data_IF_271032819497
#
_entry.id   IF_271032819497
#
_cell.length_a   1.000
_cell.length_b   1.000
_cell.length_c   1.000
_cell.angle_alpha   90.00
_cell.angle_beta   90.00
_cell.angle_gamma   90.00
#
_symmetry.space_group_name_H-M   'P 1'
#
loop_
_entity.id
_entity.type
_entity.pdbx_description
1 polymer ?
#
# COMPACT_ATOMS: atom_id res chain seq x y z
N UNK A 1 14.19 5.22 16.24
CA UNK A 1 12.51 5.76 14.93
C UNK A 1 11.85 4.45 14.66
N UNK A 2 11.04 4.67 14.47
CA UNK A 2 9.88 3.52 14.44
C UNK A 2 10.61 2.98 13.26
N UNK A 3 10.39 1.25 12.78
CA UNK A 3 10.71 0.96 11.30
C UNK A 3 9.24 1.78 10.53
N UNK A 4 10.11 2.19 9.00
CA UNK A 4 9.39 2.26 8.25
C UNK A 4 9.86 1.51 6.75
N UNK A 5 9.23 0.95 6.23
CA UNK A 5 8.99 0.33 4.62
C UNK A 5 8.10 0.88 3.41
N UNK A 6 8.47 1.26 2.50
CA UNK A 6 7.59 1.84 1.33
C UNK A 6 8.83 0.97 -0.04
N UNK A 7 7.50 0.20 -0.39
CA UNK A 7 7.92 -0.22 -1.36
C UNK A 7 7.08 0.20 -2.74
N UNK A 8 7.05 0.70 -3.79
CA UNK A 8 6.46 0.56 -4.79
C UNK A 8 7.55 -0.95 -5.84
N UNK A 9 6.05 -1.61 -6.45
CA UNK A 9 6.56 -2.76 -7.27
C UNK A 9 5.53 -3.64 -8.10
N UNK A 10 5.97 -4.47 -8.77
CA UNK A 10 4.93 -4.88 -9.83
C UNK A 10 4.67 -5.85 -9.02
N UNK A 11 5.07 -6.55 -8.20
CA UNK A 11 4.98 -8.51 -7.70
C UNK A 11 3.64 -8.46 -6.38
N UNK A 12 2.67 -8.98 -6.78
CA UNK A 12 2.01 -8.97 -5.71
C UNK A 12 2.95 -9.28 -4.18
N UNK A 13 1.66 -8.68 -2.99
CA UNK A 13 2.49 -8.87 -1.56
C UNK A 13 1.98 -9.76 -0.65
N UNK A 14 2.52 -10.34 0.46
CA UNK A 14 1.62 -11.24 1.11
C UNK A 14 1.29 -10.16 2.52
N UNK A 15 0.24 -9.64 2.58
CA UNK A 15 -0.37 -9.02 4.15
C UNK A 15 0.04 -9.59 5.42
N UNK A 16 0.19 -10.99 5.43
CA UNK A 16 0.61 -11.95 6.87
C UNK A 16 1.60 -11.66 7.01
N UNK A 17 2.53 -11.46 5.86
CA UNK A 17 4.28 -11.39 5.48
C UNK A 17 4.78 -10.39 6.26
N UNK A 18 4.03 -9.07 6.26
CA UNK A 18 4.33 -8.20 5.99
C UNK A 18 3.81 -7.73 7.71
N UNK A 19 2.84 -7.97 8.04
CA UNK A 19 2.43 -7.89 9.85
C UNK A 19 2.86 -8.31 10.39
N UNK A 20 3.80 -9.87 9.83
CA UNK A 20 4.24 -10.83 11.00
C UNK A 20 5.90 -9.91 10.79
N UNK A 21 6.15 -9.49 9.73
CA UNK A 21 7.61 -8.93 9.80
C UNK A 21 7.53 -7.30 10.57
N UNK A 22 6.34 -6.79 10.74
CA UNK A 22 6.21 -5.35 11.51
C UNK A 22 6.69 -5.89 13.11
N UNK A 23 6.02 -6.89 13.34
CA UNK A 23 5.73 -7.36 15.25
C UNK A 23 6.67 -8.28 15.47
N UNK A 24 8.01 -8.66 14.23
CA UNK A 24 9.11 -9.43 14.71
C UNK A 24 9.75 -9.74 15.62
N UNK A 25 9.68 -10.37 16.63
CA UNK A 25 10.90 -10.32 17.75
C UNK A 25 10.39 -8.51 18.97
N UNK A 26 9.17 -8.62 18.40
CA UNK A 26 8.37 -7.12 19.11
C UNK A 26 7.50 -7.76 20.35
N UNK A 27 7.62 -7.45 21.22
CA UNK A 27 6.28 -7.22 22.35
C UNK A 27 5.42 -6.45 22.78
N UNK A 28 5.67 -5.10 22.47
CA UNK A 28 4.80 -3.61 22.61
C UNK A 28 4.00 -3.08 21.52
N UNK A 29 4.07 -4.12 20.47
CA UNK A 29 2.78 -4.03 19.24
C UNK A 29 1.77 -4.61 20.07
N UNK A 30 0.94 -3.67 20.48
CA UNK A 30 -0.66 -4.07 21.53
C UNK A 30 -1.68 -4.20 19.89
N UNK A 31 -1.27 -3.77 18.91
CA UNK A 31 -2.37 -3.30 17.79
C UNK A 31 -1.78 -3.14 16.35
N UNK A 32 -2.71 -3.35 15.06
CA UNK A 32 -1.87 -3.56 13.85
C UNK A 32 -2.99 -3.13 13.09
N UNK A 33 -3.70 -2.06 12.27
CA UNK A 33 -4.56 -1.75 11.51
C UNK A 33 -3.92 -1.72 10.03
N UNK A 34 -4.70 -2.37 9.11
CA UNK A 34 -4.10 -2.79 7.63
C UNK A 34 -5.24 -1.82 6.83
N UNK A 35 -4.87 -1.54 5.63
CA UNK A 35 -5.84 -1.37 4.51
C UNK A 35 -5.41 -2.05 3.44
N UNK A 36 -6.22 -2.57 2.74
CA UNK A 36 -5.92 -3.34 0.93
C UNK A 36 -7.03 -2.55 0.00
N UNK A 37 -5.96 -2.14 -0.91
CA UNK A 37 -6.72 -1.38 -1.88
C UNK A 37 -6.97 -2.43 -3.32
N UNK A 38 -7.98 -2.69 -4.02
CA UNK A 38 -7.91 -4.44 -4.84
C UNK A 38 -8.35 -3.47 -6.28
N UNK A 39 -7.99 -3.54 -7.49
CA UNK A 39 -8.70 -3.28 -8.87
C UNK A 39 -10.16 -3.44 -8.59
N UNK A 40 -11.13 -2.44 -9.37
CA UNK A 40 -12.10 -2.63 -9.03
C UNK A 40 -12.62 -2.99 -10.38
N UNK A 41 -13.89 -4.33 -10.67
CA UNK A 41 -14.46 -4.63 -11.96
C UNK A 41 -15.60 -3.55 -12.77
N UNK A 42 -15.18 -2.39 -12.65
CA UNK A 42 -16.17 -0.90 -12.61
C UNK A 42 -15.52 0.12 -13.16
N UNK A 43 -15.92 1.08 -14.20
CA UNK A 43 -15.33 2.63 -14.35
C UNK A 43 -16.78 3.42 -14.31
N UNK A 44 -17.16 3.91 -12.66
CA UNK A 44 -18.21 4.79 -12.40
C UNK A 44 -17.85 5.89 -13.19
N UNK A 45 -19.38 6.11 -13.83
CA UNK A 45 -18.89 6.96 -14.74
C UNK A 45 -19.20 7.25 -16.10
N UNK A 46 -19.15 5.31 -16.84
CA UNK A 46 -19.33 5.49 -18.32
C UNK A 46 -20.71 5.09 -18.37
N UNK A 47 -21.42 5.23 -19.38
CA UNK A 47 -22.35 4.90 -19.87
C UNK A 47 -23.08 3.63 -20.48
N UNK A 48 -21.86 3.21 -20.24
CA UNK A 48 -21.58 1.01 -21.13
C UNK A 48 -21.01 0.66 -19.91
N UNK A 49 -21.71 -0.55 -19.38
CA UNK A 49 -21.74 -1.32 -18.15
C UNK A 49 -20.36 -2.45 -18.67
N UNK A 50 -19.42 -1.72 -19.56
CA UNK A 50 -18.40 -2.75 -19.53
C UNK A 50 -17.67 -3.03 -18.80
N UNK A 51 -16.91 -4.52 -18.26
CA UNK A 51 -16.17 -4.70 -17.17
C UNK A 51 -15.01 -4.33 -17.33
N UNK A 52 -13.99 -3.86 -15.97
CA UNK A 52 -12.86 -3.51 -16.59
C UNK A 52 -11.60 -4.82 -16.97
N UNK A 53 -10.94 -4.52 -18.15
CA UNK A 53 -10.05 -5.89 -18.46
C UNK A 53 -8.38 -5.91 -17.29
N UNK A 54 -8.87 -4.45 -17.33
CA UNK A 54 -6.98 -4.43 -16.82
C UNK A 54 -6.93 -2.94 -16.45
N UNK A 55 -6.16 -2.14 -15.52
CA UNK A 55 -5.75 -1.06 -15.13
C UNK A 55 -4.05 -1.17 -14.96
N UNK A 56 -4.05 -0.33 -15.87
CA UNK A 56 -2.55 0.01 -15.89
C UNK A 56 -2.09 1.30 -15.15
N UNK A 57 -0.93 0.85 -13.90
CA UNK A 57 -0.85 2.00 -13.13
C UNK A 57 0.60 2.38 -13.51
N UNK A 58 1.23 3.44 -13.87
CA UNK A 58 2.65 4.14 -13.69
C UNK A 58 2.88 4.78 -12.81
N UNK A 59 4.11 4.76 -12.71
CA UNK A 59 4.98 6.07 -11.05
C UNK A 59 5.93 6.59 -11.76
N UNK A 60 6.45 7.69 -11.11
CA UNK A 60 7.23 8.27 -11.57
C UNK A 60 8.65 8.00 -10.25
N UNK A 61 9.59 7.39 -10.73
CA UNK A 61 10.90 6.54 -9.72
C UNK A 61 11.15 7.41 -9.14
N UNK A 62 10.98 7.01 -7.44
CA UNK A 62 12.04 8.18 -6.51
C UNK A 62 11.21 9.22 -5.75
N UNK A 63 10.34 9.85 -7.07
CA UNK A 63 8.92 10.88 -6.73
C UNK A 63 7.52 10.65 -5.40
N UNK A 64 7.51 9.25 -6.62
CA UNK A 64 6.33 8.40 -5.25
C UNK A 64 6.66 8.06 -4.25
N UNK A 65 7.94 7.08 -3.66
CA UNK A 65 8.17 7.16 -2.51
C UNK A 65 8.72 8.08 -1.89
N UNK A 66 9.31 9.37 -2.64
CA UNK A 66 9.22 10.56 -1.39
C UNK A 66 7.61 10.72 -0.84
N UNK A 67 7.00 11.09 -1.97
CA UNK A 67 5.42 11.60 -1.63
C UNK A 67 5.15 10.67 -0.57
N UNK A 68 4.85 9.48 -0.43
CA UNK A 68 4.65 8.19 0.19
C UNK A 68 5.61 8.63 2.00
N UNK A 69 6.86 8.54 2.00
CA UNK A 69 7.70 8.92 2.54
C UNK A 69 7.08 10.05 3.65
N UNK A 70 6.99 11.43 3.09
CA UNK A 70 6.25 12.35 3.35
C UNK A 70 5.13 12.51 4.50
N UNK A 71 4.38 11.49 3.66
CA UNK A 71 2.67 10.97 4.22
C UNK A 71 2.89 10.29 5.58
N UNK A 72 3.88 9.13 5.78
CA UNK A 72 4.45 8.37 6.39
C UNK A 72 4.65 9.64 8.21
N UNK A 73 5.80 10.46 7.41
CA UNK A 73 6.47 11.30 8.52
C UNK A 73 5.26 12.12 9.07
N UNK A 74 4.46 13.23 8.08
CA UNK A 74 3.30 13.30 8.92
C UNK A 74 2.13 12.55 10.16
N UNK A 75 2.37 11.28 9.20
CA UNK A 75 1.25 10.54 10.52
C UNK A 75 1.84 10.54 11.71
N UNK A 76 3.27 9.99 11.48
CA UNK A 76 4.63 10.14 13.04
C UNK A 76 4.40 11.08 13.69
N UNK A 77 4.39 12.60 13.21
CA UNK A 77 4.25 13.57 13.83
C UNK A 77 3.23 13.56 14.40
N UNK A 78 2.15 13.01 14.22
CA UNK A 78 0.40 13.24 14.65
C UNK A 78 0.29 11.87 15.51
N UNK A 79 0.70 10.72 15.48
CA UNK A 79 0.48 9.61 16.35
C UNK A 79 1.92 9.06 16.57
N UNK A 80 1.73 8.22 17.78
CA UNK A 80 2.78 7.58 18.30
C UNK A 80 3.17 6.15 17.50
N UNK A 81 2.94 6.09 15.95
CA UNK A 81 3.50 4.85 15.22
C UNK A 81 4.49 4.00 15.90
N UNK A 82 4.33 2.73 16.20
CA UNK A 82 5.58 1.79 16.12
C UNK A 82 5.91 1.58 15.93
N UNK A 83 5.55 1.65 13.95
CA UNK A 83 5.79 0.84 12.73
C UNK A 83 4.88 1.39 11.44
N UNK A 84 5.89 1.19 10.04
CA UNK A 84 4.65 1.62 9.15
C UNK A 84 5.36 0.78 8.08
N UNK A 85 4.25 0.17 7.18
CA UNK A 85 4.59 -0.80 5.87
C UNK A 85 3.67 0.46 5.23
N UNK A 86 4.42 0.78 3.94
CA UNK A 86 3.48 0.98 2.76
C UNK A 86 4.06 0.37 1.61
N UNK A 87 3.16 -0.66 0.43
CA UNK A 87 3.43 -0.95 -0.82
C UNK A 87 2.50 -0.54 -1.64
N UNK A 88 2.69 -0.36 -2.66
CA UNK A 88 1.94 -0.15 -3.88
C UNK A 88 2.24 -0.67 -5.30
N UNK A 89 1.55 -1.48 -5.52
CA UNK A 89 1.64 -1.91 -6.81
C UNK A 89 1.83 -1.24 -8.33
N UNK A 90 2.45 -1.28 -9.05
CA UNK A 90 2.53 -0.41 -10.63
C UNK A 90 2.40 -1.75 -11.69
N UNK A 91 2.33 -1.31 -12.89
CA UNK A 91 1.64 -2.40 -13.73
C UNK A 91 0.75 -2.55 -14.51
N UNK A 92 0.52 -4.20 -15.12
CA UNK A 92 -0.78 -3.75 -15.22
C UNK A 92 -1.59 -5.00 -14.22
N UNK A 93 -2.65 -4.68 -13.83
CA UNK A 93 -3.48 -4.89 -12.58
C UNK A 93 -4.85 -5.40 -12.88
N UNK A 94 -5.13 -6.95 -13.40
CA UNK A 94 -6.88 -7.55 -12.98
C UNK A 94 -7.66 -7.14 -11.74
N UNK A 95 -8.56 -6.91 -11.91
CA UNK A 95 -9.94 -6.79 -11.16
C UNK A 95 -9.75 -7.79 -9.99
N UNK A 96 -9.53 -7.71 -8.84
CA UNK A 96 -9.40 -8.03 -7.79
C UNK A 96 -7.98 -8.28 -7.11
N UNK A 97 -7.08 -7.67 -8.14
CA UNK A 97 -5.62 -7.77 -7.90
C UNK A 97 -5.54 -7.03 -6.80
#
# INVERSE_FOLDING_TARGET
>A
MAPITIRIQTDPFDLGAETRSLRAGRQDVGAIASFIGLCRDHHPGVCDPGHVQSMELEHYPGMTERAIADMVQAAQDRWPLLGVTVIHRVGPLLPGD
#
